data_IF_101311117097
#
_entry.id   IF_101311117097
#
_cell.length_a   1.000
_cell.length_b   1.000
_cell.length_c   1.000
_cell.angle_alpha   90.00
_cell.angle_beta   90.00
_cell.angle_gamma   90.00
#
_symmetry.space_group_name_H-M   'P 1'
#
loop_
_entity.id
_entity.type
_entity.pdbx_description
1 polymer ?
#
# COMPACT_ATOMS: atom_id res chain seq x y z
N UNK A 1 -1.56 -10.43 0.36
CA UNK A 1 -2.07 -11.94 0.04
C UNK A 1 -1.04 -12.27 -1.23
N UNK A 2 -1.24 -11.43 -2.54
CA UNK A 2 0.58 -12.46 -3.30
C UNK A 2 1.43 -13.10 -2.88
N UNK A 3 2.22 -12.17 -2.21
CA UNK A 3 3.54 -11.85 -1.26
C UNK A 3 3.43 -13.20 -0.36
N UNK A 4 2.24 -12.67 0.57
CA UNK A 4 2.31 -14.38 1.32
C UNK A 4 2.08 -15.98 1.39
N UNK A 5 0.97 -15.55 -0.58
CA UNK A 5 0.54 -16.70 -0.65
C UNK A 5 2.20 -17.23 -1.39
N UNK A 6 2.96 -16.70 -2.00
CA UNK A 6 4.27 -17.08 -2.42
C UNK A 6 5.03 -16.92 -1.83
N UNK A 7 5.30 -16.34 -0.18
CA UNK A 7 6.04 -16.79 0.87
C UNK A 7 5.75 -18.45 1.21
N UNK A 8 4.31 -18.54 1.88
CA UNK A 8 3.62 -19.90 1.77
C UNK A 8 3.83 -20.99 1.34
N UNK A 9 4.03 -20.72 -0.02
CA UNK A 9 4.33 -21.90 -1.14
C UNK A 9 6.05 -21.94 -0.76
N UNK A 10 7.14 -21.26 -0.45
CA UNK A 10 7.79 -21.27 -0.29
C UNK A 10 8.65 -21.99 0.73
N UNK A 11 8.09 -21.72 1.96
CA UNK A 11 7.82 -22.26 3.37
C UNK A 11 7.36 -23.45 3.06
N UNK A 12 5.96 -24.02 2.45
CA UNK A 12 5.46 -25.14 2.84
C UNK A 12 4.14 -25.02 3.28
N UNK A 13 4.02 -24.02 3.77
CA UNK A 13 2.86 -23.88 4.76
C UNK A 13 1.56 -23.39 4.32
N UNK A 14 0.30 -23.63 4.87
CA UNK A 14 -1.23 -23.89 4.52
C UNK A 14 -1.31 -22.32 4.29
N UNK A 15 -2.10 -21.39 3.65
CA UNK A 15 -2.08 -20.32 3.69
C UNK A 15 -3.95 -20.40 3.41
N UNK A 16 -4.36 -19.36 4.23
CA UNK A 16 -5.81 -19.10 4.29
C UNK A 16 -6.07 -17.31 4.08
N UNK A 17 -6.86 -16.92 2.85
CA UNK A 17 -7.28 -15.62 2.89
C UNK A 17 -8.09 -15.42 2.54
N UNK A 18 -9.48 -14.75 4.08
CA UNK A 18 -10.21 -14.29 4.33
C UNK A 18 -10.31 -13.19 3.50
N UNK A 19 -11.45 -13.08 2.94
CA UNK A 19 -11.94 -11.43 2.08
C UNK A 19 -13.48 -11.28 2.18
N UNK A 20 -14.14 -10.48 2.28
CA UNK A 20 -15.84 -9.85 1.60
C UNK A 20 -16.24 -10.38 0.89
N UNK A 21 -17.09 -10.80 0.91
CA UNK A 21 -18.18 -11.68 0.04
C UNK A 21 -18.01 -10.85 -1.47
N UNK A 22 -18.82 -9.88 -0.89
CA UNK A 22 -18.84 -8.62 -2.04
C UNK A 22 -17.95 -8.10 -2.98
N UNK A 23 -16.45 -8.03 -2.73
CA UNK A 23 -15.35 -8.28 -3.24
C UNK A 23 -14.92 -9.22 -4.51
N UNK A 24 -15.62 -10.63 -4.16
CA UNK A 24 -15.16 -12.22 -4.12
C UNK A 24 -15.35 -12.20 -6.14
N UNK A 25 -15.96 -11.14 -7.12
CA UNK A 25 -16.69 -11.89 -8.08
C UNK A 25 -15.68 -11.86 -8.89
N UNK A 26 -14.26 -11.63 -9.20
CA UNK A 26 -13.50 -11.59 -10.58
C UNK A 26 -12.25 -12.74 -9.80
N UNK A 27 -12.13 -13.82 -9.65
CA UNK A 27 -11.37 -14.98 -9.68
C UNK A 27 -10.34 -14.92 -10.63
N UNK A 28 -10.78 -14.63 -12.02
CA UNK A 28 -9.99 -15.48 -12.98
C UNK A 28 -8.39 -14.89 -13.26
N UNK A 29 -8.61 -13.94 -12.27
CA UNK A 29 -7.28 -12.74 -13.42
C UNK A 29 -6.37 -12.04 -11.67
N UNK A 30 -5.60 -11.89 -12.61
CA UNK A 30 -4.48 -10.63 -11.50
C UNK A 30 -4.62 -11.34 -10.02
N UNK A 31 -4.17 -10.59 -9.13
CA UNK A 31 -3.38 -10.76 -7.99
C UNK A 31 -3.80 -12.36 -7.33
N UNK A 32 -5.69 -12.08 -7.09
CA UNK A 32 -6.28 -13.48 -6.41
C UNK A 32 -5.69 -14.20 -7.47
N UNK A 33 -5.70 -14.80 -8.57
CA UNK A 33 -5.62 -15.80 -9.65
C UNK A 33 -4.61 -16.60 -9.14
N UNK A 34 -3.10 -15.46 -9.59
CA UNK A 34 -2.08 -16.06 -8.88
C UNK A 34 -1.77 -16.78 -7.34
N UNK A 35 -2.21 -16.43 -6.76
CA UNK A 35 -2.55 -16.31 -5.26
C UNK A 35 -3.31 -17.79 -5.42
N UNK A 36 -4.25 -18.06 -5.83
CA UNK A 36 -4.90 -19.05 -5.77
C UNK A 36 -4.12 -20.10 -6.81
N UNK A 37 -3.59 -19.96 -7.59
CA UNK A 37 -2.52 -21.14 -8.08
C UNK A 37 -1.75 -21.31 -7.33
N UNK A 38 -1.01 -20.33 -6.45
CA UNK A 38 0.16 -20.89 -5.64
C UNK A 38 -0.47 -21.74 -4.20
N UNK A 39 -1.41 -22.16 -4.56
CA UNK A 39 -1.95 -23.05 -3.04
C UNK A 39 -2.60 -22.43 -2.43
N UNK A 40 -3.26 -21.10 -2.35
CA UNK A 40 -3.64 -20.46 -1.70
C UNK A 40 -5.50 -20.39 -1.71
N UNK A 41 -6.00 -20.61 -0.21
CA UNK A 41 -7.45 -20.99 0.37
C UNK A 41 -8.37 -19.62 0.21
N UNK A 42 -9.34 -19.58 -0.46
CA UNK A 42 -9.79 -17.78 -0.27
C UNK A 42 -10.93 -18.24 0.46
N UNK A 43 -11.70 -17.57 1.76
CA UNK A 43 -12.69 -17.93 2.14
C UNK A 43 -13.35 -16.51 2.02
N UNK A 44 -14.37 -16.30 1.18
CA UNK A 44 -15.20 -14.97 1.59
C UNK A 44 -16.50 -15.53 2.64
N UNK A 45 -16.79 -14.36 3.36
CA UNK A 45 -17.36 -14.03 4.82
C UNK A 45 -18.14 -12.75 4.54
N UNK A 46 -19.34 -12.79 4.72
CA UNK A 46 -20.26 -11.22 4.87
C UNK A 46 -19.60 -10.45 5.86
N UNK A 47 -19.16 -9.36 5.58
CA UNK A 47 -18.93 -8.07 6.42
C UNK A 47 -18.84 -8.08 7.69
N UNK A 48 -19.87 -8.58 8.43
CA UNK A 48 -19.56 -8.74 9.81
C UNK A 48 -18.92 -9.46 10.40
N UNK A 49 -18.36 -10.66 9.83
CA UNK A 49 -17.94 -11.83 10.39
C UNK A 49 -16.22 -11.69 9.81
N UNK A 50 -16.24 -10.69 9.24
CA UNK A 50 -14.63 -9.99 9.14
C UNK A 50 -14.40 -9.03 10.26
N UNK A 51 -15.29 -7.90 10.25
CA UNK A 51 -15.12 -7.38 11.50
C UNK A 51 -15.29 -7.87 12.34
N UNK A 52 -15.88 -8.66 13.34
CA UNK A 52 -15.33 -9.87 14.06
C UNK A 52 -14.20 -10.60 14.36
N UNK A 53 -13.66 -11.10 13.24
CA UNK A 53 -12.27 -11.89 12.86
C UNK A 53 -11.09 -10.66 13.43
N UNK A 54 -11.32 -9.58 12.98
CA UNK A 54 -10.73 -8.33 12.69
C UNK A 54 -10.18 -8.13 14.14
N UNK A 55 -11.78 -7.92 14.95
CA UNK A 55 -11.59 -7.20 16.41
C UNK A 55 -11.13 -8.55 16.99
N UNK A 56 -10.37 -9.62 16.96
CA UNK A 56 -10.25 -11.22 17.86
C UNK A 56 -11.00 -11.62 18.25
N UNK A 57 -12.52 -11.14 18.40
CA UNK A 57 -13.17 -11.92 18.96
C UNK A 57 -13.70 -13.07 18.59
N UNK A 58 -13.19 -13.52 17.07
CA UNK A 58 -13.80 -14.96 16.47
C UNK A 58 -12.32 -15.30 16.06
N UNK A 59 -11.49 -15.44 16.57
CA UNK A 59 -10.05 -16.05 16.61
C UNK A 59 -9.85 -17.44 16.69
N UNK A 60 -10.61 -17.78 18.15
CA UNK A 60 -10.70 -19.02 18.45
C UNK A 60 -11.57 -20.07 17.95
N UNK A 61 -12.99 -19.57 17.20
CA UNK A 61 -13.74 -20.10 16.40
C UNK A 61 -12.99 -20.77 14.99
N UNK A 62 -12.61 -19.66 14.39
CA UNK A 62 -11.80 -19.83 13.01
C UNK A 62 -10.63 -20.93 13.58
N UNK A 63 -9.51 -21.10 14.65
CA UNK A 63 -8.99 -21.80 15.00
C UNK A 63 -9.54 -23.20 15.03
N UNK A 64 -10.68 -23.32 15.45
CA UNK A 64 -11.74 -25.12 15.98
C UNK A 64 -11.49 -24.80 14.48
N UNK A 65 -12.53 -24.34 13.35
CA UNK A 65 -12.80 -24.48 12.34
C UNK A 65 -11.97 -25.10 10.88
N UNK A 66 -10.60 -24.65 10.59
CA UNK A 66 -9.41 -24.43 10.17
C UNK A 66 -8.10 -24.79 10.87
N UNK A 67 -7.79 -25.10 11.70
CA UNK A 67 -6.92 -25.38 12.45
C UNK A 67 -6.51 -26.19 13.61
N UNK A 68 -7.67 -27.03 14.11
CA UNK A 68 -7.46 -27.67 15.04
C UNK A 68 -6.21 -28.58 15.28
N UNK A 69 -5.52 -28.43 15.85
CA UNK A 69 -4.46 -29.34 16.32
C UNK A 69 -3.20 -28.54 15.77
N UNK A 70 -3.49 -27.54 15.13
CA UNK A 70 -2.26 -26.95 14.23
C UNK A 70 -1.79 -25.22 15.09
N UNK A 71 -0.50 -24.97 14.45
CA UNK A 71 0.13 -23.54 15.13
C UNK A 71 -0.94 -22.37 14.08
N UNK A 72 -1.34 -21.53 14.27
CA UNK A 72 -2.19 -20.81 12.98
C UNK A 72 -1.06 -19.17 13.74
N UNK A 73 -0.92 -18.35 12.59
CA UNK A 73 -0.16 -17.27 12.45
C UNK A 73 -1.45 -16.71 11.91
N UNK A 74 -1.74 -15.36 12.49
CA UNK A 74 -2.75 -14.53 12.19
C UNK A 74 -2.27 -13.55 11.52
N UNK A 75 -2.22 -13.31 10.27
CA UNK A 75 -1.61 -11.64 9.43
C UNK A 75 -2.58 -10.63 9.10
N UNK A 76 -2.68 -9.89 9.69
CA UNK A 76 -3.56 -8.50 9.42
C UNK A 76 -3.09 -8.02 7.96
N UNK A 77 -4.67 -7.50 7.85
CA UNK A 77 -4.25 -6.63 6.24
C UNK A 77 -3.16 -5.36 6.27
N UNK A 78 -2.24 -5.75 5.26
CA UNK A 78 -1.46 -4.52 4.98
C UNK A 78 -0.11 -5.06 6.13
N UNK A 79 0.10 -6.16 6.52
CA UNK A 79 1.02 -6.52 7.45
C UNK A 79 0.79 -5.37 8.98
N UNK A 80 -0.22 -5.28 9.04
CA UNK A 80 -0.25 -3.80 10.05
C UNK A 80 0.25 -4.35 11.41
N UNK A 81 1.06 -4.76 12.28
CA UNK A 81 1.13 -5.13 13.09
C UNK A 81 2.59 -5.17 13.82
N UNK A 82 2.99 -5.31 15.05
CA UNK A 82 4.40 -4.51 15.62
C UNK A 82 5.81 -5.55 14.88
N UNK A 83 6.14 -6.12 14.53
CA UNK A 83 7.14 -6.70 13.68
C UNK A 83 7.27 -7.19 12.52
N UNK A 84 6.15 -6.14 11.22
CA UNK A 84 6.77 -5.43 10.29
C UNK A 84 7.99 -4.69 10.61
N UNK A 85 8.31 -3.78 12.11
CA UNK A 85 9.08 -2.90 12.06
C UNK A 85 10.06 -3.59 11.83
N UNK A 86 11.07 -4.81 11.44
CA UNK A 86 11.87 -5.60 11.44
C UNK A 86 12.71 -4.97 9.97
N UNK A 87 11.32 -5.09 9.13
CA UNK A 87 12.06 -5.31 7.58
C UNK A 87 11.83 -3.70 7.41
N UNK A 88 11.18 -2.68 7.81
CA UNK A 88 11.15 -1.82 7.88
C UNK A 88 12.38 -0.72 8.08
N UNK A 89 12.92 -0.79 9.30
CA UNK A 89 14.13 -0.68 10.36
C UNK A 89 15.43 -0.81 9.08
N UNK A 90 15.49 -2.00 8.19
CA UNK A 90 16.51 -2.61 7.36
C UNK A 90 15.98 -1.63 6.59
N UNK A 91 14.55 -1.04 5.50
CA UNK A 91 15.00 -0.18 4.63
C UNK A 91 15.67 1.53 5.23
N UNK A 92 15.04 2.05 6.29
CA UNK A 92 15.38 2.83 6.85
C UNK A 92 17.09 2.79 6.98
N UNK A 93 17.64 1.77 7.22
CA UNK A 93 18.53 1.98 6.99
C UNK A 93 19.86 2.32 5.88
N UNK A 94 19.18 1.15 4.94
CA UNK A 94 19.59 1.40 3.13
C UNK A 94 19.51 2.57 2.86
N UNK A 95 17.95 3.66 3.37
CA UNK A 95 17.92 4.98 2.98
C UNK A 95 19.16 6.14 3.78
N UNK A 96 19.35 5.71 4.92
CA UNK A 96 20.34 6.34 5.59
C UNK A 96 21.72 6.23 4.71
N UNK A 97 22.41 5.09 4.88
CA UNK A 97 23.62 4.60 3.61
C UNK A 97 23.27 5.48 2.81
N UNK A 98 22.04 5.45 1.75
CA UNK A 98 22.30 5.99 0.36
C UNK A 98 22.59 7.83 0.86
N UNK A 99 21.83 8.01 1.16
CA UNK A 99 21.64 9.40 2.29
C UNK A 99 23.60 10.27 2.29
N UNK A 100 23.94 9.37 3.32
CA UNK A 100 25.27 9.39 3.88
C UNK A 100 26.25 9.46 2.38
N UNK A 101 26.11 8.48 1.34
CA UNK A 101 26.95 8.22 0.49
C UNK A 101 26.98 9.05 -0.35
N UNK A 102 25.86 10.05 -0.63
CA UNK A 102 26.13 11.38 -1.04
C UNK A 102 26.79 12.38 -0.99
N UNK A 103 27.71 13.17 -2.31
CA UNK A 103 28.93 13.97 -2.12
C UNK A 103 28.22 15.05 -1.16
N UNK A 104 28.68 15.04 0.21
CA UNK A 104 28.63 16.30 1.16
C UNK A 104 27.62 15.74 1.72
N UNK A 105 26.68 14.58 1.93
CA UNK A 105 25.32 14.14 2.33
C UNK A 105 24.26 14.98 2.38
N UNK A 106 23.03 14.18 2.07
CA UNK A 106 21.86 14.89 1.48
C UNK A 106 20.78 14.85 2.55
N UNK A 107 19.67 15.73 2.60
CA UNK A 107 18.23 15.91 3.43
C UNK A 107 17.62 14.86 2.00
N UNK A 108 16.58 14.47 2.81
CA UNK A 108 15.48 13.18 1.89
C UNK A 108 14.09 13.95 2.21
N UNK A 109 13.16 14.26 1.32
CA UNK A 109 11.46 14.00 1.52
C UNK A 109 11.45 12.27 0.61
N UNK A 110 11.20 11.64 1.95
CA UNK A 110 10.87 10.26 1.87
C UNK A 110 9.42 9.90 1.79
N UNK A 111 8.97 9.78 -0.08
CA UNK A 111 7.53 9.63 -0.34
C UNK A 111 7.03 8.29 -0.29
N UNK A 112 5.81 8.08 -0.06
CA UNK A 112 5.13 6.52 -0.58
C UNK A 112 3.66 6.52 -0.47
N UNK A 113 2.96 5.66 -0.81
CA UNK A 113 1.87 4.95 -0.84
C UNK A 113 1.36 4.81 0.45
N UNK A 114 0.01 4.93 0.93
CA UNK A 114 0.04 3.96 1.90
C UNK A 114 -1.76 3.57 1.80
N UNK A 115 -1.63 1.88 1.98
CA UNK A 115 -3.11 1.33 2.49
C UNK A 115 -3.23 1.59 4.17
N UNK A 116 -2.71 0.88 4.90
CA UNK A 116 -2.57 1.13 6.31
C UNK A 116 -1.99 1.56 6.97
N UNK A 117 -0.77 2.17 5.97
CA UNK A 117 0.19 3.06 6.25
C UNK A 117 1.71 2.29 7.66
N UNK A 118 1.34 1.36 8.00
CA UNK A 118 2.35 0.22 8.33
C UNK A 118 3.68 0.55 7.97
N UNK A 119 4.08 0.60 6.67
CA UNK A 119 5.58 0.85 6.06
C UNK A 119 5.81 2.27 6.94
N UNK A 120 5.23 3.53 6.40
CA UNK A 120 5.05 4.79 6.58
C UNK A 120 5.47 5.08 8.32
N UNK A 121 4.56 4.91 8.92
CA UNK A 121 4.97 4.41 10.37
C UNK A 121 6.05 4.54 10.61
N UNK A 122 6.69 3.50 10.66
CA UNK A 122 7.52 2.51 11.24
C UNK A 122 8.88 2.95 10.41
N UNK A 123 9.00 3.40 9.11
CA UNK A 123 10.06 4.75 8.37
C UNK A 123 10.16 5.64 8.84
N UNK A 124 9.20 6.14 9.69
CA UNK A 124 9.35 7.41 10.72
C UNK A 124 10.08 7.17 11.68
N UNK A 125 9.91 5.73 12.24
CA UNK A 125 10.91 5.77 13.65
C UNK A 125 12.05 5.96 13.33
N UNK A 126 12.85 5.07 12.50
CA UNK A 126 13.80 4.35 12.08
C UNK A 126 14.85 5.20 11.04
N UNK A 127 13.86 6.31 10.67
CA UNK A 127 14.88 7.35 9.33
C UNK A 127 15.27 8.50 10.14
N UNK A 128 16.52 8.82 9.76
CA UNK A 128 17.53 9.89 10.66
C UNK A 128 16.71 11.13 10.43
N UNK A 129 16.96 11.95 11.31
CA UNK A 129 16.08 12.82 11.53
C UNK A 129 16.05 14.32 10.63
N UNK A 130 16.87 13.76 10.24
CA UNK A 130 17.28 15.10 8.71
C UNK A 130 16.92 14.96 7.52
N UNK A 131 15.79 13.44 7.52
CA UNK A 131 14.77 13.33 6.26
C UNK A 131 13.02 13.50 6.96
N UNK A 132 12.79 13.33 6.20
CA UNK A 132 11.42 13.38 6.27
C UNK A 132 10.62 12.02 5.67
N UNK A 133 9.81 11.69 6.49
CA UNK A 133 8.37 10.61 5.75
C UNK A 133 7.11 11.01 5.53
N UNK A 134 6.57 11.19 4.02
CA UNK A 134 5.88 11.47 3.78
C UNK A 134 4.75 10.76 3.20
N UNK A 135 3.51 10.61 3.77
CA UNK A 135 2.65 9.24 3.07
C UNK A 135 1.60 9.41 2.74
N UNK A 136 0.67 9.14 1.83
CA UNK A 136 -0.57 9.29 0.91
C UNK A 136 -1.88 8.11 0.86
N UNK A 137 -2.23 9.11 1.66
CA UNK A 137 -3.72 7.91 2.19
C UNK A 137 -4.23 7.24 0.66
N UNK A 138 -4.33 5.75 -0.11
CA UNK A 138 -4.43 5.64 -1.16
C UNK A 138 -6.15 4.85 -0.98
N UNK A 139 -6.17 4.49 0.54
CA UNK A 139 -7.18 3.14 0.63
C UNK A 139 -8.64 4.44 1.58
N UNK A 140 -7.87 4.83 2.46
CA UNK A 140 -8.83 5.57 3.34
C UNK A 140 -8.60 7.39 3.22
N UNK A 141 -8.88 7.99 4.22
CA UNK A 141 -8.09 9.38 4.10
C UNK A 141 -7.14 9.36 5.08
N UNK A 142 -6.90 10.76 5.46
CA UNK A 142 -5.85 10.74 6.88
C UNK A 142 -6.16 10.87 8.25
N UNK A 143 -7.66 10.47 8.73
CA UNK A 143 -8.35 10.46 10.07
C UNK A 143 -7.93 9.12 9.88
N UNK A 144 -8.30 8.57 8.71
CA UNK A 144 -8.04 6.49 8.81
C UNK A 144 -6.53 6.17 8.94
N UNK A 145 -5.53 6.98 8.62
CA UNK A 145 -4.08 6.60 8.67
C UNK A 145 -4.19 7.24 9.90
N UNK A 146 -4.36 8.05 10.74
CA UNK A 146 -3.95 8.28 11.91
C UNK A 146 -4.37 7.70 12.78
N UNK A 147 -5.63 7.02 12.53
CA UNK A 147 -6.00 5.75 13.41
C UNK A 147 -5.32 4.52 13.11
N UNK A 148 -5.06 4.30 12.41
CA UNK A 148 -3.90 2.70 11.94
C UNK A 148 -2.60 3.49 12.98
N UNK A 149 -2.24 4.31 12.49
CA UNK A 149 -1.21 5.29 12.98
C UNK A 149 -0.99 4.73 15.14
N UNK A 150 -2.30 4.92 15.45
CA UNK A 150 -2.48 4.82 16.73
C UNK A 150 -2.50 3.38 17.40
N UNK A 151 -2.74 2.70 16.48
CA UNK A 151 -2.75 1.02 16.68
C UNK A 151 -1.58 0.61 16.78
N UNK A 152 -0.43 1.16 16.02
CA UNK A 152 0.83 0.62 16.05
C UNK A 152 1.78 1.14 16.74
N UNK A 153 1.40 2.31 17.19
CA UNK A 153 1.96 3.15 18.75
C UNK A 153 1.79 2.54 19.63
N UNK A 154 0.56 1.92 19.97
CA UNK A 154 0.30 1.34 21.51
C UNK A 154 1.29 0.17 21.65
N UNK A 155 2.31 -0.25 21.05
CA UNK A 155 3.91 -1.12 20.76
C UNK A 155 4.60 -0.25 21.38
N UNK A 156 4.85 0.99 21.84
CA UNK A 156 6.12 1.76 22.10
C UNK A 156 5.38 2.64 23.77
N UNK A 157 6.53 2.99 24.29
CA UNK A 157 6.71 3.20 25.64
C UNK A 157 7.06 4.71 25.66
N UNK A 158 6.49 5.24 24.39
CA UNK A 158 6.78 7.06 23.94
C UNK A 158 5.68 7.12 23.03
N UNK A 159 5.35 8.49 22.32
CA UNK A 159 4.73 9.19 21.68
C UNK A 159 5.65 8.84 20.38
N UNK A 160 5.44 8.05 19.08
CA UNK A 160 6.02 8.03 18.35
C UNK A 160 6.00 9.16 17.55
N UNK A 161 7.18 9.14 16.21
CA UNK A 161 7.09 9.88 15.46
C UNK A 161 5.61 9.70 14.37
N UNK A 162 5.18 10.51 14.06
CA UNK A 162 3.90 10.46 12.84
C UNK A 162 4.65 11.17 11.40
N UNK A 163 4.53 10.25 10.42
CA UNK A 163 4.72 10.46 9.16
C UNK A 163 3.98 11.59 8.59
N UNK A 164 4.11 12.84 7.84
CA UNK A 164 3.68 13.74 6.81
C UNK A 164 2.43 13.06 6.34
N UNK A 165 1.48 13.58 6.40
CA UNK A 165 0.28 12.70 5.46
C UNK A 165 -0.15 13.83 4.84
N UNK A 166 0.24 13.54 3.38
CA UNK A 166 -0.02 14.33 1.98
C UNK A 166 -1.60 14.03 1.76
N UNK A 167 -2.40 15.31 1.94
CA UNK A 167 -3.18 15.68 1.77
C UNK A 167 -4.09 15.79 0.39
N UNK A 168 -4.72 14.39 -0.57
CA UNK A 168 -4.81 15.06 -1.85
C UNK A 168 -5.71 15.93 -2.11
N UNK A 169 -5.74 16.81 -2.90
CA UNK A 169 -6.77 17.58 -3.37
C UNK A 169 -7.90 17.06 -3.59
N UNK A 170 -8.41 16.14 -4.44
CA UNK A 170 -9.08 14.89 -4.63
C UNK A 170 -9.77 14.39 -4.08
N UNK A 171 -10.37 13.75 -3.10
CA UNK A 171 -10.41 12.18 -2.49
C UNK A 171 -10.93 11.14 -3.79
N UNK A 172 -10.40 10.21 -3.77
CA UNK A 172 -10.74 8.99 -4.57
C UNK A 172 -11.16 8.35 -3.47
N UNK A 173 -12.28 7.03 -4.18
CA UNK A 173 -12.66 6.00 -3.79
C UNK A 173 -11.23 4.86 -3.96
N UNK A 174 -11.19 3.99 -2.84
CA UNK A 174 -10.09 3.58 -3.62
C UNK A 174 -10.35 1.98 -4.78
N UNK A 175 -9.89 2.49 -5.55
CA UNK A 175 -10.12 1.15 -6.91
C UNK A 175 -10.68 1.97 -7.92
N UNK A 176 -11.44 3.37 -7.65
CA UNK A 176 -12.04 4.32 -8.44
C UNK A 176 -10.95 4.41 -9.81
N UNK A 177 -11.94 3.58 -10.85
CA UNK A 177 -11.34 4.95 -12.29
C UNK A 177 -11.30 6.21 -12.33
N UNK A 178 -10.16 6.79 -12.14
CA UNK A 178 -10.03 8.21 -12.64
C UNK A 178 -8.72 8.39 -13.89
N UNK A 179 -9.11 9.05 -14.66
CA UNK A 179 -8.64 9.68 -16.22
C UNK A 179 -6.89 10.07 -15.58
N UNK A 180 -6.72 10.96 -15.14
CA UNK A 180 -5.35 11.15 -14.23
C UNK A 180 -4.64 10.13 -14.09
N UNK A 181 -5.04 9.19 -13.41
CA UNK A 181 -4.15 8.38 -12.79
C UNK A 181 -3.33 7.30 -14.24
N UNK A 182 -4.83 7.13 -15.21
CA UNK A 182 -3.96 6.30 -16.25
C UNK A 182 -3.16 7.09 -16.80
N UNK A 183 -3.60 8.41 -17.24
CA UNK A 183 -2.25 9.40 -18.24
C UNK A 183 -1.38 9.45 -17.39
N UNK A 184 -0.93 9.61 -16.14
CA UNK A 184 -0.09 9.35 -15.22
C UNK A 184 0.77 7.93 -15.32
N UNK A 185 0.42 6.79 -15.41
CA UNK A 185 0.80 5.84 -15.56
C UNK A 185 1.44 5.73 -16.88
N UNK A 186 1.07 6.19 -18.31
CA UNK A 186 1.76 6.18 -19.36
C UNK A 186 2.94 7.05 -19.33
N UNK A 187 2.61 8.20 -18.63
CA UNK A 187 3.65 9.36 -18.71
C UNK A 187 5.33 8.69 -17.99
N UNK A 188 4.86 8.03 -16.98
CA UNK A 188 5.76 7.40 -15.62
C UNK A 188 6.29 6.35 -16.64
N UNK A 189 5.61 5.32 -17.42
CA UNK A 189 6.19 4.08 -18.24
C UNK A 189 6.95 5.05 -19.27
N UNK A 190 6.53 5.61 -19.73
CA UNK A 190 7.30 6.52 -21.04
C UNK A 190 8.76 7.36 -20.56
N UNK A 191 8.64 8.08 -19.63
CA UNK A 191 10.04 8.57 -18.83
C UNK A 191 10.65 7.98 -18.40
N UNK A 192 10.32 7.50 -17.15
CA UNK A 192 11.34 6.58 -16.76
C UNK A 192 11.45 5.01 -16.99
N UNK A 193 10.96 4.50 -17.65
CA UNK A 193 10.72 2.58 -17.89
C UNK A 193 10.60 1.87 -16.82
N UNK A 194 9.84 2.25 -15.90
CA UNK A 194 9.48 1.86 -14.84
C UNK A 194 7.95 1.79 -14.65
N UNK A 195 7.11 0.89 -14.45
CA UNK A 195 5.75 0.63 -14.70
C UNK A 195 5.33 0.57 -12.89
N UNK A 196 4.83 0.99 -12.99
CA UNK A 196 3.86 2.04 -11.51
C UNK A 196 2.27 1.34 -11.52
N UNK A 197 1.80 0.55 -9.71
CA UNK A 197 0.56 0.17 -10.08
C UNK A 197 -0.55 1.54 -9.88
N UNK A 198 -1.44 1.02 -10.71
CA UNK A 198 -2.77 1.87 -11.04
C UNK A 198 -3.54 2.35 -9.64
N UNK A 199 -3.03 1.62 -8.90
CA UNK A 199 -4.32 1.77 -7.51
C UNK A 199 -3.30 2.90 -6.36
N UNK A 200 -1.62 2.30 -5.94
CA UNK A 200 -0.73 2.64 -5.48
C UNK A 200 -0.32 3.85 -6.05
N UNK A 201 0.47 3.62 -6.61
CA UNK A 201 1.82 3.82 -7.33
C UNK A 201 1.38 5.04 -8.34
N UNK A 202 0.58 5.16 -9.16
CA UNK A 202 -0.17 6.27 -9.73
C UNK A 202 -0.89 7.51 -9.20
N UNK A 203 -1.14 6.67 -8.16
CA UNK A 203 -2.57 7.89 -6.85
C UNK A 203 -1.02 8.56 -6.31
N UNK A 204 -0.27 8.06 -5.89
CA UNK A 204 0.96 8.43 -4.72
C UNK A 204 1.53 9.73 -5.99
N UNK A 205 1.96 8.91 -7.02
CA UNK A 205 2.57 10.07 -8.15
C UNK A 205 1.75 11.59 -8.68
N UNK A 206 0.61 11.07 -8.81
CA UNK A 206 -0.53 12.35 -8.50
C UNK A 206 -0.29 13.12 -7.24
N UNK A 207 -0.34 12.79 -6.28
CA UNK A 207 -0.50 13.45 -5.28
C UNK A 207 0.72 14.32 -5.04
N UNK A 208 1.92 13.41 -4.98
CA UNK A 208 2.97 14.18 -4.98
C UNK A 208 3.43 15.30 -6.21
N UNK A 209 2.72 15.52 -7.71
CA UNK A 209 3.02 16.09 -8.19
C UNK A 209 1.99 17.77 -7.95
N UNK A 210 1.12 17.51 -6.79
CA UNK A 210 0.32 18.77 -6.48
C UNK A 210 0.91 19.07 -4.80
N UNK A 211 1.86 18.35 -4.11
CA UNK A 211 3.19 19.08 -3.53
C UNK A 211 4.33 18.90 -3.53
N UNK A 212 4.55 19.25 -4.81
CA UNK A 212 5.86 19.14 -5.26
C UNK A 212 6.87 20.14 -4.39
N UNK A 213 6.28 21.65 -4.61
CA UNK A 213 7.01 22.60 -3.37
C UNK A 213 7.25 22.15 -2.01
N UNK A 214 6.19 21.85 -1.07
CA UNK A 214 6.75 21.44 -0.21
C UNK A 214 7.58 19.70 0.21
N UNK A 215 7.74 18.96 -0.83
CA UNK A 215 8.56 18.14 -0.76
C UNK A 215 9.81 18.50 -1.11
N UNK A 216 10.10 20.10 -1.57
CA UNK A 216 11.40 19.99 -2.01
C UNK A 216 12.11 20.88 -1.07
N UNK A 217 11.20 21.60 -0.25
CA UNK A 217 11.74 22.17 0.86
C UNK A 217 12.73 21.51 1.58
N UNK A 218 13.66 21.80 2.03
CA UNK A 218 14.64 20.71 3.19
C UNK A 218 14.39 21.92 4.72
N UNK A 219 14.48 20.99 5.25
CA UNK A 219 14.62 21.22 6.42
C UNK A 219 16.45 22.34 7.08
N UNK A 220 16.87 21.75 6.23
CA UNK A 220 18.39 22.13 6.38
C UNK A 220 18.75 22.99 5.07
N UNK A 221 18.56 24.11 4.92
CA UNK A 221 19.22 24.92 3.24
C UNK A 221 20.58 24.71 3.12
N UNK A 222 21.25 24.42 4.27
CA UNK A 222 22.89 23.95 3.79
C UNK A 222 23.30 22.48 2.80
N UNK A 223 21.94 21.41 3.15
CA UNK A 223 22.32 20.34 2.35
C UNK A 223 22.07 20.62 1.02
N UNK A 224 22.09 19.42 0.16
CA UNK A 224 21.32 19.29 -1.37
C UNK A 224 20.05 18.34 -0.85
N UNK A 225 19.34 18.81 -1.09
CA UNK A 225 17.69 17.83 -0.95
C UNK A 225 17.16 17.22 -1.96
N UNK A 226 16.72 15.73 -2.05
CA UNK A 226 16.51 14.54 -3.13
C UNK A 226 14.56 14.17 -2.25
N UNK A 227 14.02 14.31 -3.35
CA UNK A 227 13.01 13.46 -2.90
C UNK A 227 13.05 11.93 -3.29
N UNK A 228 12.98 11.31 -2.86
CA UNK A 228 12.92 9.58 -2.83
C UNK A 228 11.70 9.16 -2.73
N UNK A 229 11.60 8.42 -3.71
CA UNK A 229 9.93 7.61 -3.78
C UNK A 229 10.16 6.26 -3.54
N UNK A 230 9.57 5.54 -2.49
CA UNK A 230 9.36 4.40 -2.28
C UNK A 230 8.35 3.66 -3.24
N UNK A 231 8.93 2.44 -4.34
CA UNK A 231 8.18 1.74 -5.26
C UNK A 231 7.42 0.86 -4.33
N UNK A 232 6.40 0.42 -3.80
CA UNK A 232 6.05 -0.44 -3.30
C UNK A 232 4.85 -2.01 -3.90
N UNK A 233 5.97 -1.78 -5.20
CA UNK A 233 5.20 -3.03 -6.33
C UNK A 233 3.80 -2.57 -6.31
N UNK A 234 3.13 -4.00 -6.26
CA UNK A 234 1.39 -3.81 -6.62
C UNK A 234 1.29 -3.82 -8.32
N UNK A 235 2.38 -3.67 -9.02
CA UNK A 235 2.07 -3.79 -11.20
C UNK A 235 1.17 -4.84 -11.49
N UNK A 236 1.51 -6.25 -10.69
CA UNK A 236 0.41 -7.63 -11.14
C UNK A 236 -0.63 -7.10 -11.00
N UNK A 237 -1.39 -6.25 -10.19
CA UNK A 237 -2.60 -5.82 -10.55
C UNK A 237 -3.17 -4.82 -11.98
N UNK A 238 -2.25 -4.29 -12.40
CA UNK A 238 -2.29 -3.66 -13.84
C UNK A 238 -3.34 -3.95 -14.58
N UNK A 239 -3.20 -5.26 -14.62
CA UNK A 239 -3.80 -6.31 -15.98
C UNK A 239 -5.39 -6.12 -15.84
N UNK A 240 -5.76 -6.12 -14.18
CA UNK A 240 -6.97 -6.01 -14.13
C UNK A 240 -7.72 -4.29 -14.46
N UNK A 241 -6.83 -3.42 -13.73
CA UNK A 241 -7.20 -2.20 -13.70
C UNK A 241 -7.50 -1.52 -15.15
N UNK A 242 -6.21 -1.94 -16.12
CA UNK A 242 -6.00 -1.51 -17.29
C UNK A 242 -7.31 -1.88 -18.41
N UNK A 243 -7.91 -3.26 -17.94
CA UNK A 243 -9.09 -4.03 -18.78
C UNK A 243 -10.27 -2.94 -18.15
N UNK A 244 -10.52 -2.58 -16.97
CA UNK A 244 -11.77 -1.69 -16.37
C UNK A 244 -11.65 -0.26 -17.24
N UNK A 245 -10.20 0.54 -17.40
CA UNK A 245 -10.15 1.53 -18.43
C UNK A 245 -10.45 1.63 -19.13
N UNK A 246 -9.93 0.37 -20.53
CA UNK A 246 -10.42 0.08 -21.71
C UNK A 246 -11.85 0.06 -21.73
N UNK A 247 -12.38 -0.84 -21.12
CA UNK A 247 -14.11 -1.01 -20.80
C UNK A 247 -15.00 0.65 -20.76
N UNK A 248 -14.07 0.96 -20.11
CA UNK A 248 -14.69 2.42 -19.48
C UNK A 248 -14.40 3.22 -20.98
N UNK A 249 -13.57 3.46 -21.77
CA UNK A 249 -13.50 4.11 -22.92
C UNK A 249 -14.66 3.73 -24.13
N UNK A 250 -14.40 2.77 -24.19
CA UNK A 250 -15.72 1.72 -24.94
C UNK A 250 -16.82 2.37 -24.76
N UNK A 251 -17.35 2.28 -23.55
CA UNK A 251 -18.76 2.70 -23.36
C UNK A 251 -18.98 3.87 -23.28
N UNK A 252 -17.94 4.93 -22.91
CA UNK A 252 -18.17 6.84 -22.93
C UNK A 252 -18.44 6.37 -25.05
N UNK A 253 -17.45 5.76 -25.76
CA UNK A 253 -17.26 6.20 -27.13
C UNK A 253 -19.01 5.84 -27.32
N UNK A 254 -19.46 4.82 -27.54
CA UNK A 254 -20.77 4.29 -27.72
C UNK A 254 -21.96 5.25 -27.16
N UNK A 255 -21.83 5.56 -26.14
CA UNK A 255 -22.91 6.54 -25.38
C UNK A 255 -22.41 7.98 -26.37
N UNK A 256 -21.17 8.48 -26.64
CA UNK A 256 -21.00 8.95 -27.89
C UNK A 256 -21.67 9.32 -29.55
N UNK A 257 -21.66 7.75 -29.29
CA UNK A 257 -22.32 7.85 -31.21
C UNK A 257 -23.89 7.55 -30.71
N UNK A 258 -24.73 6.95 -29.51
CA UNK A 258 -25.84 7.39 -29.68
C UNK A 258 -26.79 8.19 -29.78
N UNK A 259 -26.06 9.52 -29.18
CA UNK A 259 -26.36 10.88 -29.01
C UNK A 259 -26.06 11.72 -30.26
N UNK A 260 -25.91 11.29 -31.67
CA UNK A 260 -25.39 11.93 -32.59
C UNK A 260 -26.81 11.07 -33.76
#
# INVERSE_FOLDING_TARGET
MLAIAQLSQQKKVPFTYFCEQERYQNLLEGNMAMSNALGMRCISLPRHDIEMLVKEKCKSSIVQDYGAGKRIIFLPRGAAFQEAKFGIKQLAMELNLYALHQAGGISMSVVLPSGTGTTAFYLAQFLDKAHTVHTIPCVGDHLYLRTQFQKLAFGFDFDPFIPNILIPKVKKRFGQLYMPFYHIYHELLESTKIEFDLLYGCFAWHVMFENLETLLFPSDLSKKHEIVYVHTGGVSGNLTMLQRYRQKRVNNRLTSLSLV
#
